data_IF_440796760368
#
_entry.id   IF_440796760368
#
_cell.length_a   1.000
_cell.length_b   1.000
_cell.length_c   1.000
_cell.angle_alpha   90.00
_cell.angle_beta   90.00
_cell.angle_gamma   90.00
#
_symmetry.space_group_name_H-M   'P 1'
#
loop_
_entity.id
_entity.type
_entity.pdbx_description
1 polymer ?
#
# COMPACT_ATOMS: atom_id res chain seq x y z
N UNK A 1 33.72 -18.40 23.56
CA UNK A 1 32.93 -17.47 23.08
C UNK A 1 33.00 -16.20 23.90
N UNK A 2 34.04 -15.27 23.33
CA UNK A 2 33.62 -13.91 24.43
C UNK A 2 32.22 -13.26 24.09
N UNK A 3 32.01 -13.05 25.50
CA UNK A 3 30.34 -12.56 25.37
C UNK A 3 30.57 -10.93 24.80
N UNK A 4 29.89 -10.76 23.39
CA UNK A 4 30.41 -9.02 22.94
C UNK A 4 29.33 -8.54 24.11
N UNK A 5 29.83 -7.24 24.54
CA UNK A 5 28.93 -7.07 26.11
C UNK A 5 27.83 -6.14 25.04
N UNK A 6 26.35 -6.34 25.68
CA UNK A 6 25.60 -5.78 24.68
C UNK A 6 25.79 -3.81 24.76
N UNK A 7 25.24 -3.52 24.11
CA UNK A 7 25.53 -2.51 23.54
C UNK A 7 24.41 -1.71 23.91
N UNK A 8 24.74 -0.34 24.59
CA UNK A 8 23.60 0.31 25.28
C UNK A 8 22.92 1.19 24.33
N UNK A 9 21.54 0.24 24.02
CA UNK A 9 21.07 1.39 22.65
C UNK A 9 20.46 2.76 23.01
N UNK A 10 20.45 2.96 24.40
CA UNK A 10 20.26 4.19 24.87
C UNK A 10 21.14 5.48 24.92
N UNK A 11 22.19 4.55 24.89
CA UNK A 11 23.60 5.78 24.73
C UNK A 11 23.89 6.20 23.34
N UNK A 12 23.91 6.94 23.14
CA UNK A 12 24.17 7.66 21.92
C UNK A 12 25.70 7.97 20.93
N UNK A 13 26.31 7.67 22.55
CA UNK A 13 28.18 7.29 22.20
C UNK A 13 28.32 5.86 22.24
N UNK A 14 27.53 5.14 22.85
CA UNK A 14 27.48 3.59 22.13
C UNK A 14 27.18 3.09 20.98
N UNK A 15 26.44 3.94 21.04
CA UNK A 15 25.63 3.56 19.20
C UNK A 15 26.62 4.21 18.34
N UNK A 16 26.72 5.14 18.16
CA UNK A 16 27.85 6.09 17.44
C UNK A 16 29.11 5.32 17.38
N UNK A 17 29.81 4.86 18.39
CA UNK A 17 30.77 3.95 18.15
C UNK A 17 30.62 2.34 17.55
N UNK A 18 29.53 1.88 17.82
CA UNK A 18 28.81 0.53 17.26
C UNK A 18 28.59 0.52 15.85
N UNK A 19 28.42 1.85 15.51
CA UNK A 19 27.81 1.84 13.79
C UNK A 19 29.06 1.80 13.65
N UNK A 20 30.77 2.74 14.14
CA UNK A 20 32.07 2.65 13.39
C UNK A 20 32.43 1.62 13.06
N UNK A 21 32.37 0.71 14.07
CA UNK A 21 33.39 -0.32 14.34
C UNK A 21 32.33 -1.61 13.45
N UNK A 22 31.38 -1.51 13.62
CA UNK A 22 30.20 -2.53 12.85
C UNK A 22 29.98 -3.27 13.57
N UNK A 23 29.81 -3.14 15.16
CA UNK A 23 29.24 -3.65 15.85
C UNK A 23 27.66 -4.22 16.44
N UNK A 24 27.16 -2.80 16.50
CA UNK A 24 25.54 -2.52 16.10
C UNK A 24 25.17 -4.24 15.53
N UNK A 25 23.81 -4.71 16.28
CA UNK A 25 23.60 -6.18 15.80
C UNK A 25 21.58 -5.93 15.51
N UNK A 26 21.39 -6.16 14.47
CA UNK A 26 20.03 -5.95 14.07
C UNK A 26 19.56 -7.19 13.91
N UNK A 27 18.04 -7.39 14.61
CA UNK A 27 16.91 -7.82 14.37
C UNK A 27 15.71 -6.75 13.64
N UNK A 28 15.32 -7.79 12.39
CA UNK A 28 14.30 -7.54 11.65
C UNK A 28 12.87 -8.18 12.38
N UNK A 29 12.07 -8.38 12.25
CA UNK A 29 10.84 -8.84 12.74
C UNK A 29 9.31 -9.00 11.89
N UNK A 30 9.62 -10.18 10.99
CA UNK A 30 8.58 -9.94 10.22
C UNK A 30 9.59 -9.43 8.07
N UNK A 31 10.14 -10.37 7.90
CA UNK A 31 10.92 -10.20 6.84
C UNK A 31 10.06 -10.52 5.16
N UNK A 32 8.88 -10.08 5.30
CA UNK A 32 8.08 -10.20 3.85
C UNK A 32 8.19 -9.10 3.25
N UNK A 33 7.74 -8.74 2.21
CA UNK A 33 8.05 -7.84 1.02
C UNK A 33 8.77 -6.41 1.40
N UNK A 34 8.64 -5.65 2.72
CA UNK A 34 8.58 -4.50 3.20
C UNK A 34 10.19 -5.25 4.21
N UNK A 35 9.74 -6.01 5.09
CA UNK A 35 11.08 -6.11 6.18
C UNK A 35 12.21 -6.83 5.62
N UNK A 36 11.93 -7.75 4.31
CA UNK A 36 13.53 -8.00 4.08
C UNK A 36 14.37 -7.30 3.14
N UNK A 37 13.84 -6.72 2.18
CA UNK A 37 14.42 -5.10 2.06
C UNK A 37 15.20 -4.29 3.16
N UNK A 38 14.45 -4.12 4.10
CA UNK A 38 14.75 -3.45 5.60
C UNK A 38 15.90 -3.93 5.34
N UNK A 39 15.90 -5.30 5.78
CA UNK A 39 17.51 -5.75 6.39
C UNK A 39 18.05 -6.46 5.88
N UNK A 40 18.01 -6.55 4.92
CA UNK A 40 19.26 -6.07 3.54
C UNK A 40 20.21 -4.77 3.67
N UNK A 41 19.30 -3.89 4.17
CA UNK A 41 20.08 -2.50 3.85
C UNK A 41 20.53 -2.16 4.88
N UNK A 42 20.20 -2.92 6.13
CA UNK A 42 21.16 -2.77 7.57
C UNK A 42 22.51 -3.73 7.39
N UNK A 43 22.06 -4.70 6.69
CA UNK A 43 23.19 -5.73 6.35
C UNK A 43 24.35 -5.61 4.83
N UNK A 44 23.92 -4.87 3.94
CA UNK A 44 24.81 -3.87 3.02
C UNK A 44 25.20 -3.17 3.80
N UNK A 45 25.13 -2.36 4.49
CA UNK A 45 26.17 -0.93 5.65
C UNK A 45 27.39 -1.93 6.34
N UNK A 46 27.20 -3.28 6.70
CA UNK A 46 28.35 -4.10 7.11
C UNK A 46 27.87 -4.58 8.75
N UNK A 47 26.76 -4.01 9.07
CA UNK A 47 26.34 -4.88 10.24
C UNK A 47 25.26 -6.20 10.46
N UNK A 48 25.57 -6.88 11.37
CA UNK A 48 25.35 -7.92 11.74
C UNK A 48 23.78 -8.13 11.76
N UNK A 49 23.28 -8.86 11.02
CA UNK A 49 21.33 -8.51 10.43
C UNK A 49 20.69 -9.91 10.72
N UNK A 50 19.91 -10.31 11.14
CA UNK A 50 19.17 -11.34 11.84
C UNK A 50 17.22 -11.43 11.16
N UNK A 51 17.09 -12.19 10.33
CA UNK A 51 15.69 -11.57 9.67
C UNK A 51 14.55 -12.70 10.28
N UNK A 52 13.93 -12.58 10.46
CA UNK A 52 12.96 -13.47 11.88
C UNK A 52 11.22 -13.33 11.02
N UNK A 53 11.05 -14.43 10.54
CA UNK A 53 9.99 -14.78 10.20
C UNK A 53 8.67 -16.01 11.19
N UNK A 54 7.75 -15.57 10.66
CA UNK A 54 7.15 -17.62 11.43
C UNK A 54 7.40 -18.40 9.77
N UNK A 55 7.21 -18.07 8.74
CA UNK A 55 7.40 -18.71 7.79
C UNK A 55 8.73 -19.68 7.40
N UNK A 56 8.57 -20.61 7.93
CA UNK A 56 9.99 -21.81 7.77
C UNK A 56 10.31 -22.01 6.29
N UNK A 57 9.36 -22.33 5.38
CA UNK A 57 9.69 -21.87 3.77
C UNK A 57 10.33 -20.74 3.12
N UNK A 58 9.79 -19.65 3.73
CA UNK A 58 10.67 -18.39 3.68
C UNK A 58 11.93 -18.31 4.27
N UNK A 59 12.27 -18.81 5.83
CA UNK A 59 13.15 -18.90 6.14
C UNK A 59 14.39 -19.56 5.48
N UNK A 60 13.86 -20.58 5.58
CA UNK A 60 14.63 -22.19 4.66
C UNK A 60 15.39 -21.49 3.33
N UNK A 61 14.43 -20.94 2.66
CA UNK A 61 14.65 -20.82 1.46
C UNK A 61 16.22 -19.89 1.14
N UNK A 62 15.98 -18.41 2.21
CA UNK A 62 17.01 -17.40 2.00
C UNK A 62 18.17 -17.79 2.85
N UNK A 63 18.21 -18.82 3.75
CA UNK A 63 19.30 -19.06 4.15
C UNK A 63 19.95 -20.26 3.25
N UNK A 64 19.74 -21.08 1.98
CA UNK A 64 19.75 -21.89 1.13
C UNK A 64 20.22 -20.64 0.11
N UNK A 65 19.99 -19.30 0.63
CA UNK A 65 20.74 -18.16 -1.09
C UNK A 65 19.49 -18.30 -2.24
N UNK A 66 18.33 -17.99 -1.79
CA UNK A 66 17.20 -18.26 -2.96
C UNK A 66 16.20 -16.70 -2.20
N UNK A 67 16.91 -16.12 -3.15
CA UNK A 67 15.73 -14.77 -3.12
C UNK A 67 14.28 -14.66 -3.40
N UNK A 68 13.28 -14.38 -2.82
CA UNK A 68 12.22 -14.22 -3.03
C UNK A 68 11.54 -13.46 -3.92
N UNK A 69 11.87 -12.35 -3.45
CA UNK A 69 11.54 -11.11 -4.19
C UNK A 69 11.73 -10.84 -5.45
N UNK A 70 11.59 -11.84 -6.50
CA UNK A 70 12.27 -11.63 -8.01
C UNK A 70 11.62 -10.61 -8.75
N UNK A 71 10.61 -9.76 -8.48
CA UNK A 71 10.40 -8.31 -9.21
C UNK A 71 10.19 -6.94 -8.69
N UNK A 72 11.69 -7.23 -7.25
CA UNK A 72 12.43 -5.90 -6.95
C UNK A 72 13.68 -5.77 -7.39
N UNK A 73 14.04 -4.77 -8.73
CA UNK A 73 15.50 -5.00 -9.30
C UNK A 73 16.34 -4.58 -8.39
N UNK A 74 17.79 -5.37 -8.08
CA UNK A 74 18.59 -4.88 -7.74
C UNK A 74 18.80 -5.04 -6.14
N UNK A 75 17.71 -6.01 -5.00
CA UNK A 75 17.99 -6.48 -4.15
C UNK A 75 18.17 -8.05 -4.12
N UNK A 76 18.09 -8.42 -5.15
CA UNK A 76 19.13 -10.07 -5.50
C UNK A 76 20.62 -9.69 -5.33
N UNK A 77 21.39 -8.84 -6.14
CA UNK A 77 22.83 -8.79 -5.62
C UNK A 77 22.95 -8.52 -4.33
N UNK A 78 22.17 -7.33 -3.89
CA UNK A 78 22.57 -6.90 -1.99
C UNK A 78 22.64 -8.03 -1.27
N UNK A 79 21.31 -9.13 -1.40
CA UNK A 79 21.29 -10.48 -0.95
C UNK A 79 22.39 -10.92 -0.77
N UNK A 80 22.59 -11.29 -2.37
CA UNK A 80 23.73 -12.35 -2.24
C UNK A 80 25.29 -11.69 -1.92
N UNK A 81 25.49 -10.77 -1.71
CA UNK A 81 26.90 -9.87 -1.30
C UNK A 81 26.23 -10.27 0.32
N UNK A 82 25.20 -9.72 0.81
CA UNK A 82 25.27 -9.72 2.17
C UNK A 82 25.33 -11.28 2.88
N UNK A 83 24.76 -12.36 2.31
CA UNK A 83 24.84 -13.79 2.48
C UNK A 83 26.54 -14.07 2.34
N UNK A 84 27.18 -13.84 1.29
CA UNK A 84 28.49 -14.31 1.06
C UNK A 84 29.52 -13.67 1.88
N UNK A 85 29.11 -12.51 2.81
CA UNK A 85 29.80 -11.74 3.27
C UNK A 85 29.34 -12.39 5.07
N UNK A 86 28.72 -12.99 5.20
CA UNK A 86 28.11 -13.53 6.49
C UNK A 86 27.43 -12.46 7.57
N UNK A 87 26.19 -11.48 6.25
CA UNK A 87 26.13 -10.33 7.52
C UNK A 87 24.49 -10.34 7.91
N UNK A 88 24.06 -11.32 6.74
CA UNK A 88 22.54 -12.15 6.91
C UNK A 88 22.72 -13.39 7.37
N UNK A 89 21.39 -13.75 8.11
CA UNK A 89 20.83 -15.01 7.90
C UNK A 89 19.40 -14.73 8.36
N UNK A 90 18.69 -15.58 8.28
CA UNK A 90 17.29 -16.04 8.80
C UNK A 90 17.07 -17.17 9.34
N UNK A 91 15.83 -16.86 10.48
CA UNK A 91 15.39 -17.63 11.51
C UNK A 91 13.76 -17.58 11.68
N UNK A 92 13.05 -18.63 12.36
CA UNK A 92 12.30 -18.91 13.43
C UNK A 92 11.80 -18.31 14.47
N UNK A 93 13.39 -19.16 15.24
CA UNK A 93 13.63 -18.76 16.14
C UNK A 93 13.99 -17.19 16.91
N UNK A 94 12.54 -16.85 17.64
CA UNK A 94 12.38 -15.42 18.33
C UNK A 94 13.53 -15.51 19.61
N UNK A 95 13.85 -16.03 19.74
CA UNK A 95 14.22 -16.28 21.47
C UNK A 95 16.30 -16.02 20.67
N UNK A 96 16.39 -16.83 19.63
CA UNK A 96 17.98 -16.72 19.21
C UNK A 96 17.94 -15.27 18.10
N UNK A 97 16.81 -14.77 18.05
CA UNK A 97 17.06 -13.70 17.09
C UNK A 97 17.21 -12.41 17.81
N UNK A 98 16.53 -11.89 19.23
CA UNK A 98 16.63 -11.22 19.74
C UNK A 98 17.29 -10.88 20.92
N UNK A 99 17.71 -12.11 21.44
CA UNK A 99 18.54 -12.36 22.56
C UNK A 99 20.26 -11.68 22.23
N UNK A 100 20.23 -12.20 21.11
CA UNK A 100 21.54 -11.56 20.69
C UNK A 100 21.72 -10.05 19.51
N UNK A 101 20.39 -9.25 19.90
CA UNK A 101 20.68 -7.84 19.14
C UNK A 101 20.44 -6.43 19.92
N UNK A 102 20.59 -5.69 19.05
CA UNK A 102 20.78 -4.47 20.07
C UNK A 102 19.30 -3.78 19.30
N UNK A 103 19.02 -3.56 17.91
CA UNK A 103 18.16 -3.08 17.59
C UNK A 103 17.08 -4.15 17.01
N UNK A 104 15.63 -3.79 17.58
CA UNK A 104 15.02 -4.61 16.68
C UNK A 104 13.85 -3.97 16.08
N UNK A 105 13.81 -4.11 14.66
CA UNK A 105 12.89 -3.54 13.51
C UNK A 105 11.64 -4.54 13.47
N UNK A 106 10.18 -4.04 13.52
CA UNK A 106 9.16 -4.55 13.65
C UNK A 106 8.18 -4.00 12.27
N UNK A 107 8.36 -4.98 11.03
CA UNK A 107 7.50 -4.78 9.68
C UNK A 107 7.01 -5.66 9.85
N UNK A 108 5.85 -5.75 10.95
CA UNK A 108 4.85 -6.86 10.19
C UNK A 108 3.55 -6.23 10.08
N UNK A 109 2.62 -7.12 9.57
CA UNK A 109 1.31 -7.08 8.59
C UNK A 109 0.38 -6.75 9.80
N UNK A 110 -0.10 -5.18 9.51
CA UNK A 110 -1.45 -4.60 10.12
C UNK A 110 -2.50 -4.58 9.64
N UNK A 111 -3.20 -6.01 8.84
CA UNK A 111 -4.70 -6.16 7.87
C UNK A 111 -5.75 -4.90 9.04
N UNK A 112 -6.74 -4.84 7.77
CA UNK A 112 -8.10 -4.23 8.59
C UNK A 112 -8.99 -5.31 8.36
N UNK A 113 -9.96 -5.36 9.42
CA UNK A 113 -10.76 -6.36 8.91
C UNK A 113 -12.30 -6.42 8.54
N UNK A 114 -12.86 -7.16 8.12
CA UNK A 114 -14.15 -6.95 7.41
C UNK A 114 -15.10 -5.74 7.84
N UNK A 115 -15.40 -5.20 9.33
CA UNK A 115 -15.63 -4.35 9.65
C UNK A 115 -14.92 -2.85 9.92
N UNK A 116 -14.13 -3.14 8.67
CA UNK A 116 -13.13 -1.60 8.89
C UNK A 116 -12.76 -1.57 10.22
N UNK A 117 -12.21 -2.71 11.47
CA UNK A 117 -11.38 -2.46 12.26
C UNK A 117 -9.62 -2.86 11.98
N UNK A 118 -8.95 -1.96 12.38
CA UNK A 118 -7.61 -2.57 12.03
C UNK A 118 -7.06 -3.66 13.48
N UNK A 119 -6.41 -4.37 12.50
CA UNK A 119 -5.75 -5.66 13.37
C UNK A 119 -4.45 -5.56 13.38
N UNK A 120 -4.22 -5.55 14.84
CA UNK A 120 -2.76 -5.35 15.41
C UNK A 120 -2.48 -6.23 16.11
N UNK A 121 -3.24 -7.98 16.42
CA UNK A 121 -2.70 -8.91 16.58
C UNK A 121 -1.46 -9.68 16.98
N UNK A 122 -0.92 -9.53 15.52
CA UNK A 122 0.56 -10.14 15.32
C UNK A 122 1.79 -9.30 15.36
N UNK A 123 1.61 -7.80 15.48
CA UNK A 123 2.66 -6.87 15.74
C UNK A 123 2.23 -6.50 17.65
N UNK A 124 1.07 -7.12 18.26
CA UNK A 124 0.55 -7.23 19.79
C UNK A 124 1.81 -8.41 20.33
N UNK A 125 1.06 -9.31 19.69
CA UNK A 125 1.85 -10.85 20.39
C UNK A 125 3.27 -10.81 19.84
N UNK A 126 3.83 -10.19 19.24
CA UNK A 126 5.58 -10.04 19.29
C UNK A 126 5.66 -9.58 20.19
N UNK A 127 5.27 -8.14 20.41
CA UNK A 127 5.65 -7.20 21.79
C UNK A 127 5.15 -7.94 23.08
N UNK A 128 4.07 -8.69 22.84
CA UNK A 128 4.19 -9.52 24.47
C UNK A 128 5.36 -10.62 24.54
N UNK A 129 5.91 -11.24 23.49
CA UNK A 129 7.09 -11.91 23.56
C UNK A 129 8.26 -11.17 23.75
N UNK A 130 8.47 -9.70 23.14
CA UNK A 130 9.61 -9.52 23.22
C UNK A 130 9.38 -8.70 24.99
N UNK A 131 8.32 -8.56 25.69
CA UNK A 131 8.45 -8.46 26.87
C UNK A 131 8.89 -9.21 28.03
N UNK A 132 9.08 -10.53 27.39
CA UNK A 132 9.61 -11.49 28.47
C UNK A 132 11.26 -11.77 27.55
N UNK A 133 11.44 -11.58 26.74
CA UNK A 133 12.75 -11.84 26.23
C UNK A 133 13.84 -10.87 25.64
N UNK A 134 13.40 -9.89 25.71
CA UNK A 134 14.17 -8.45 25.33
C UNK A 134 15.06 -8.00 26.32
N UNK A 135 16.29 -8.35 26.09
CA UNK A 135 17.64 -7.54 27.10
C UNK A 135 17.25 -6.20 27.37
N UNK A 136 17.63 -5.78 28.81
CA UNK A 136 17.30 -4.55 28.74
C UNK A 136 18.61 -3.91 27.80
N UNK A 137 18.61 -2.31 27.54
CA UNK A 137 19.22 -1.32 27.14
C UNK A 137 19.09 -1.93 25.35
N UNK A 138 18.39 -2.20 24.70
CA UNK A 138 17.58 -2.98 23.80
C UNK A 138 16.69 -1.38 23.09
N UNK A 139 16.63 -1.01 21.74
CA UNK A 139 15.97 0.08 20.73
C UNK A 139 15.10 -1.23 20.27
N UNK A 140 13.74 -0.71 20.31
CA UNK A 140 12.77 -1.11 19.10
C UNK A 140 12.59 0.13 18.72
N UNK A 141 12.38 -0.38 16.93
CA UNK A 141 11.81 0.62 16.08
C UNK A 141 10.63 -0.04 14.91
N UNK A 142 9.47 0.61 15.08
CA UNK A 142 8.31 0.21 14.35
C UNK A 142 8.22 0.40 13.25
N UNK A 143 8.14 -0.05 12.02
CA UNK A 143 7.86 0.51 10.51
C UNK A 143 6.41 0.38 10.37
N UNK A 144 6.20 -0.80 10.59
CA UNK A 144 4.42 -1.12 10.42
C UNK A 144 3.84 -0.44 10.58
N UNK A 145 3.04 -0.03 9.62
CA UNK A 145 2.00 1.08 9.51
C UNK A 145 1.11 1.01 11.11
N UNK A 146 0.55 2.07 11.76
CA UNK A 146 -0.13 1.82 12.72
C UNK A 146 -0.56 3.05 13.12
N UNK A 147 -1.64 3.36 14.05
CA UNK A 147 -2.39 4.33 14.30
C UNK A 147 -1.85 5.52 15.20
N UNK A 148 -1.49 6.89 15.12
CA UNK A 148 -1.60 7.82 16.17
C UNK A 148 -1.68 7.35 17.57
N UNK A 149 -0.75 7.46 18.44
CA UNK A 149 -0.82 7.31 20.03
C UNK A 149 -0.68 5.99 19.97
N UNK A 150 -0.73 4.65 19.00
CA UNK A 150 -0.37 3.15 19.45
C UNK A 150 0.85 2.72 20.15
N UNK A 151 1.85 3.76 20.10
CA UNK A 151 2.71 3.34 20.45
C UNK A 151 2.63 3.56 21.83
N UNK A 152 2.38 4.78 21.98
CA UNK A 152 2.28 5.35 23.47
C UNK A 152 1.28 4.67 24.51
N UNK A 153 0.01 4.45 23.65
CA UNK A 153 -1.19 3.89 24.76
C UNK A 153 -1.14 2.34 24.58
N UNK A 154 -0.16 1.58 24.25
CA UNK A 154 -0.58 0.26 23.75
C UNK A 154 0.74 -0.67 24.01
N UNK A 155 1.23 -0.15 22.92
CA UNK A 155 2.44 -1.01 22.57
C UNK A 155 3.62 -1.29 23.74
N UNK A 156 3.57 0.05 24.85
CA UNK A 156 4.46 0.65 25.81
C UNK A 156 4.19 -0.55 26.80
N UNK A 157 2.85 -0.34 27.23
CA UNK A 157 2.45 -1.46 28.17
C UNK A 157 2.47 -2.65 28.01
N UNK A 158 2.42 -3.15 26.91
CA UNK A 158 2.56 -4.54 26.32
C UNK A 158 3.92 -4.82 26.37
N UNK A 159 4.94 -3.84 26.24
CA UNK A 159 6.01 -4.51 26.20
C UNK A 159 6.94 -4.35 27.75
N UNK A 160 6.29 -3.61 28.61
CA UNK A 160 6.82 -3.00 29.66
C UNK A 160 6.41 -4.06 31.21
N UNK A 161 4.83 -4.67 30.36
CA UNK A 161 4.39 -6.42 31.33
C UNK A 161 4.54 -6.36 32.62
N UNK A 162 5.74 -7.33 33.36
CA UNK A 162 5.75 -7.68 34.92
C UNK A 162 6.87 -6.46 35.34
N UNK A 163 7.14 -5.81 34.63
CA UNK A 163 7.69 -4.70 35.44
C UNK A 163 9.58 -4.69 35.03
N UNK A 164 9.91 -5.59 34.30
CA UNK A 164 11.37 -5.80 33.85
C UNK A 164 12.20 -4.51 32.72
N UNK A 165 11.19 -4.70 32.12
CA UNK A 165 11.63 -3.34 30.97
C UNK A 165 10.30 -2.19 31.32
N UNK A 166 11.52 -1.08 31.16
CA UNK A 166 10.81 0.21 31.02
C UNK A 166 10.62 1.55 30.15
N UNK A 167 10.17 2.12 29.33
CA UNK A 167 10.79 2.80 28.12
C UNK A 167 11.04 4.09 28.78
N UNK A 168 12.72 4.89 28.33
CA UNK A 168 12.93 5.43 28.52
C UNK A 168 13.64 5.74 29.30
N UNK A 169 13.72 4.42 30.00
CA UNK A 169 14.98 4.11 31.53
C UNK A 169 16.02 2.83 31.19
N UNK A 170 15.17 1.70 30.78
CA UNK A 170 16.19 0.68 30.35
C UNK A 170 16.05 -0.26 29.11
N UNK A 171 15.06 0.79 28.09
CA UNK A 171 14.91 -0.04 26.91
C UNK A 171 14.39 1.60 26.48
N UNK A 172 14.15 1.40 24.90
CA UNK A 172 13.46 3.11 24.08
C UNK A 172 13.18 2.15 23.10
N UNK A 173 12.02 3.01 22.54
CA UNK A 173 11.27 2.87 21.22
C UNK A 173 10.83 4.12 20.60
N UNK A 174 10.69 3.50 19.03
CA UNK A 174 10.23 4.81 18.04
C UNK A 174 9.82 4.04 16.82
N UNK A 175 9.62 4.71 15.99
CA UNK A 175 9.08 4.63 14.31
C UNK A 175 10.00 4.86 13.60
N UNK A 176 9.63 4.45 12.48
CA UNK A 176 10.14 5.00 11.29
C UNK A 176 9.71 4.33 10.08
N UNK A 177 8.50 4.81 10.23
CA UNK A 177 7.28 4.14 9.16
C UNK A 177 7.70 4.10 7.55
N UNK A 178 7.38 2.85 7.02
CA UNK A 178 8.09 2.89 5.62
C UNK A 178 7.47 3.63 4.68
N UNK A 179 7.74 4.04 3.30
CA UNK A 179 7.23 4.82 2.36
C UNK A 179 7.71 4.25 1.45
N UNK A 180 7.86 3.00 0.75
CA UNK A 180 7.97 2.49 -0.71
C UNK A 180 7.00 1.90 -1.34
N UNK A 181 7.32 1.69 -2.77
CA UNK A 181 6.12 0.82 -3.58
C UNK A 181 6.85 -0.58 -3.84
N UNK A 182 5.98 -1.39 -3.58
CA UNK A 182 6.58 -2.59 -4.45
C UNK A 182 6.95 -2.52 -5.66
N UNK A 183 8.33 -3.24 -6.21
CA UNK A 183 8.22 -3.63 -7.38
C UNK A 183 9.32 -2.14 -7.84
N UNK A 184 9.94 -1.35 -6.90
CA UNK A 184 10.52 0.18 -6.77
C UNK A 184 11.14 0.32 -5.05
N UNK A 185 11.16 -0.90 -4.57
CA UNK A 185 11.44 -0.79 -3.67
C UNK A 185 12.92 0.06 -2.75
N UNK A 186 13.92 -0.49 -3.79
CA UNK A 186 15.24 -0.18 -3.16
C UNK A 186 15.45 1.01 -3.99
N UNK A 187 14.89 1.63 -5.07
CA UNK A 187 14.47 3.33 -5.87
C UNK A 187 14.31 3.79 -4.57
N UNK A 188 12.74 3.86 -3.76
CA UNK A 188 12.67 4.55 -3.05
C UNK A 188 13.52 4.50 -1.66
N UNK A 189 13.70 3.37 -1.31
CA UNK A 189 15.09 3.63 -0.23
C UNK A 189 15.89 4.67 -0.23
N UNK A 190 16.34 4.54 -1.38
CA UNK A 190 17.67 5.48 -1.73
C UNK A 190 16.99 6.95 -2.38
N UNK A 191 15.95 6.96 -2.41
CA UNK A 191 15.37 8.52 -3.03
C UNK A 191 14.06 8.92 -2.57
N UNK A 192 13.43 8.88 -1.20
CA UNK A 192 12.34 9.17 -0.50
C UNK A 192 12.73 9.61 0.82
N UNK A 193 12.17 10.46 1.82
CA UNK A 193 12.59 10.92 3.04
C UNK A 193 11.85 10.12 3.48
N UNK A 194 12.78 9.81 4.89
CA UNK A 194 12.30 8.62 6.24
C UNK A 194 11.60 9.40 7.17
N UNK A 195 10.53 9.58 8.00
CA UNK A 195 10.15 10.01 8.85
C UNK A 195 10.28 9.28 10.00
N UNK A 196 11.12 10.18 10.94
CA UNK A 196 12.11 9.65 12.64
C UNK A 196 11.60 9.99 13.47
N UNK A 197 10.83 9.31 14.66
CA UNK A 197 10.00 9.57 15.44
C UNK A 197 10.48 8.50 17.08
N UNK A 198 10.92 9.32 17.81
CA UNK A 198 11.36 8.45 19.44
C UNK A 198 10.09 8.49 20.41
N UNK A 199 10.12 7.84 21.54
CA UNK A 199 9.23 8.63 22.75
C UNK A 199 9.79 9.63 23.46
N UNK A 200 11.13 10.28 23.38
CA UNK A 200 11.62 11.32 23.51
C UNK A 200 12.86 11.79 22.98
N UNK A 201 13.31 13.02 22.84
CA UNK A 201 14.31 13.30 22.37
C UNK A 201 15.53 12.61 22.10
N UNK A 202 15.96 11.95 22.85
CA UNK A 202 17.47 11.09 22.79
C UNK A 202 16.80 9.97 21.98
N UNK A 203 16.08 9.57 22.23
CA UNK A 203 15.73 7.93 21.04
C UNK A 203 15.29 8.26 19.72
N UNK A 204 14.54 9.66 19.53
CA UNK A 204 14.76 10.23 17.93
C UNK A 204 16.14 10.28 17.83
N UNK A 205 17.17 10.90 18.26
CA UNK A 205 18.45 11.27 17.77
C UNK A 205 19.03 9.47 17.48
N UNK A 206 19.24 9.33 18.48
CA UNK A 206 19.91 7.69 18.15
C UNK A 206 19.17 6.96 16.79
N UNK A 207 17.92 6.65 17.00
CA UNK A 207 16.92 6.47 15.73
C UNK A 207 17.65 6.99 14.71
N UNK A 208 18.01 8.17 14.21
CA UNK A 208 17.97 9.23 13.16
C UNK A 208 19.66 9.07 12.67
N UNK A 209 20.16 8.63 13.89
CA UNK A 209 21.90 8.85 13.71
C UNK A 209 22.12 6.83 12.74
N UNK A 210 21.21 6.10 13.66
CA UNK A 210 21.07 4.90 13.06
C UNK A 210 20.98 4.56 11.49
N UNK A 211 19.76 5.12 11.18
CA UNK A 211 19.19 5.26 9.68
C UNK A 211 19.96 6.25 8.49
N UNK A 212 20.60 7.44 9.61
CA UNK A 212 21.13 8.31 8.36
C UNK A 212 23.02 7.27 7.67
N UNK A 213 23.19 6.29 8.95
CA UNK A 213 24.39 5.31 8.83
C UNK A 213 23.20 4.71 7.65
N UNK A 214 22.42 4.10 7.17
CA UNK A 214 22.35 3.26 6.67
C UNK A 214 21.40 3.70 5.39
N UNK A 215 20.86 4.81 5.32
CA UNK A 215 19.45 4.95 4.15
C UNK A 215 20.08 6.92 4.25
N UNK A 216 21.31 6.81 2.46
CA UNK A 216 21.75 8.22 2.21
C UNK A 216 20.44 8.82 1.73
N UNK A 217 19.03 9.10 2.29
CA UNK A 217 17.72 10.21 2.36
C UNK A 217 17.95 10.71 3.07
N UNK A 218 17.10 12.07 3.03
CA UNK A 218 16.84 12.76 4.01
C UNK A 218 15.75 12.54 5.18
N UNK A 219 16.25 12.34 6.47
CA UNK A 219 15.16 11.94 7.71
C UNK A 219 14.55 13.13 8.25
N UNK A 220 13.31 13.33 8.42
CA UNK A 220 12.19 14.17 8.37
C UNK A 220 12.00 14.03 10.10
N UNK A 221 12.58 14.53 10.86
CA UNK A 221 12.45 14.40 12.48
C UNK A 221 11.43 14.73 12.91
N UNK A 222 10.39 13.94 13.88
CA UNK A 222 9.21 14.22 14.33
C UNK A 222 9.64 14.30 15.79
N UNK A 223 8.51 14.95 16.27
CA UNK A 223 8.53 15.37 17.94
C UNK A 223 8.48 13.91 18.42
N UNK A 224 7.64 13.24 17.99
CA UNK A 224 6.77 12.16 18.63
C UNK A 224 6.69 11.34 17.73
N UNK A 225 6.77 9.74 17.93
CA UNK A 225 5.53 8.53 17.23
C UNK A 225 5.12 9.33 16.93
N UNK A 226 3.81 9.10 17.61
CA UNK A 226 2.35 9.75 17.31
C UNK A 226 2.16 10.82 16.22
N UNK A 227 3.00 11.65 15.99
CA UNK A 227 3.19 12.67 14.89
C UNK A 227 3.35 11.77 13.63
N UNK A 228 4.54 11.23 13.92
CA UNK A 228 5.37 10.56 12.79
C UNK A 228 4.03 9.47 11.68
N UNK A 229 3.94 9.18 12.65
CA UNK A 229 1.94 7.79 12.11
C UNK A 229 0.84 8.57 12.12
N UNK A 230 0.95 10.18 12.28
CA UNK A 230 -0.02 10.43 11.50
C UNK A 230 0.39 11.02 10.70
N UNK A 231 1.46 11.87 10.26
CA UNK A 231 2.15 11.94 8.80
C UNK A 231 1.64 11.28 8.02
N UNK A 232 2.21 9.83 8.22
CA UNK A 232 2.28 8.67 7.59
C UNK A 232 0.32 8.66 6.99
N UNK A 233 -0.24 8.95 7.94
CA UNK A 233 -1.74 8.35 7.33
C UNK A 233 -2.59 9.61 6.69
N UNK A 234 -1.95 10.60 7.46
CA UNK A 234 -2.25 11.86 7.03
C UNK A 234 -2.17 12.31 5.07
N UNK A 235 -0.98 11.99 4.34
CA UNK A 235 -0.48 11.72 3.25
C UNK A 235 -2.03 11.15 2.77
N UNK A 236 -1.52 9.72 2.58
CA UNK A 236 -2.60 8.78 2.29
C UNK A 236 -4.61 9.07 2.27
N UNK A 237 -4.57 10.06 3.68
CA UNK A 237 -6.11 10.31 3.50
C UNK A 237 -6.47 11.27 3.04
N UNK A 238 -5.89 12.37 3.15
CA UNK A 238 -5.95 13.18 1.80
C UNK A 238 -5.86 13.16 0.45
N UNK A 239 -5.29 12.35 -0.19
CA UNK A 239 -5.76 11.95 -1.44
C UNK A 239 -6.84 10.68 -1.44
N UNK A 240 -7.33 10.13 -0.55
CA UNK A 240 -8.63 9.85 -0.41
C UNK A 240 -9.31 10.56 -0.51
N UNK A 241 -9.66 11.56 0.35
CA UNK A 241 -10.61 12.45 0.69
C UNK A 241 -10.74 13.39 -0.61
N UNK A 242 -9.49 13.88 -1.26
CA UNK A 242 -9.46 14.39 -2.67
C UNK A 242 -10.45 14.08 -3.40
N UNK A 243 -10.05 12.72 -3.97
CA UNK A 243 -10.74 11.16 -4.92
C UNK A 243 -12.12 11.50 -4.63
N UNK A 244 -12.34 11.58 -3.62
CA UNK A 244 -13.45 11.72 -3.17
C UNK A 244 -14.64 12.71 -3.40
N UNK A 245 -13.86 13.86 -3.31
CA UNK A 245 -14.46 15.05 -3.57
C UNK A 245 -14.49 15.32 -5.16
N UNK A 246 -13.26 15.15 -6.00
CA UNK A 246 -13.63 15.18 -7.00
C UNK A 246 -14.42 14.38 -7.91
N UNK A 247 -14.53 12.88 -7.44
CA UNK A 247 -15.89 11.89 -7.56
C UNK A 247 -17.23 12.68 -7.56
N UNK A 248 -17.82 12.88 -6.83
CA UNK A 248 -19.27 13.99 -6.01
C UNK A 248 -18.84 14.93 -6.75
N UNK A 249 -17.68 16.00 -6.88
CA UNK A 249 -18.61 16.61 -8.44
C UNK A 249 -18.34 16.31 -9.49
N UNK A 250 -18.00 15.09 -9.90
CA UNK A 250 -18.27 14.63 -11.08
C UNK A 250 -19.48 13.94 -11.75
N UNK A 251 -20.27 13.40 -10.33
CA UNK A 251 -21.34 13.14 -10.22
C UNK A 251 -22.53 14.32 -10.84
N UNK A 252 -22.05 15.55 -9.82
CA UNK A 252 -22.85 16.46 -10.07
C UNK A 252 -23.18 17.16 -11.74
N UNK A 253 -21.39 17.46 -12.12
CA UNK A 253 -21.11 17.96 -13.85
C UNK A 253 -21.77 16.94 -14.57
N UNK A 254 -21.56 16.19 -14.61
CA UNK A 254 -22.20 14.75 -15.57
C UNK A 254 -24.31 15.29 -15.98
N UNK A 255 -24.63 15.82 -14.50
CA UNK A 255 -25.97 16.38 -14.27
C UNK A 255 -26.17 17.51 -15.06
N UNK A 256 -25.04 18.40 -15.30
CA UNK A 256 -25.15 19.50 -15.93
C UNK A 256 -24.64 19.48 -17.55
N UNK A 257 -24.48 18.40 -17.92
CA UNK A 257 -23.79 18.28 -19.33
C UNK A 257 -22.38 19.14 -19.03
N UNK A 258 -21.79 18.88 -18.00
CA UNK A 258 -19.97 19.25 -17.85
C UNK A 258 -19.34 18.23 -17.73
N UNK A 259 -18.05 18.56 -18.83
CA UNK A 259 -17.12 17.47 -18.32
C UNK A 259 -16.14 17.69 -17.43
N UNK A 260 -15.79 16.77 -16.50
CA UNK A 260 -14.99 17.37 -15.11
C UNK A 260 -13.32 17.47 -15.84
N UNK A 261 -13.05 16.48 -16.82
CA UNK A 261 -11.70 16.55 -17.38
C UNK A 261 -11.15 18.04 -17.84
N UNK A 262 -12.40 18.68 -18.45
CA UNK A 262 -11.75 20.29 -18.98
C UNK A 262 -11.69 21.00 -17.59
N UNK A 263 -12.88 21.08 -17.01
CA UNK A 263 -12.31 21.67 -15.28
C UNK A 263 -10.99 21.72 -14.62
N UNK A 264 -11.17 20.00 -14.64
CA UNK A 264 -9.25 19.85 -14.10
C UNK A 264 -8.32 20.25 -15.00
N UNK A 265 -8.33 20.06 -16.33
CA UNK A 265 -7.16 21.00 -16.91
C UNK A 265 -7.25 22.26 -16.92
N UNK A 266 -8.38 23.11 -16.98
CA UNK A 266 -8.31 24.48 -16.71
C UNK A 266 -7.79 24.41 -15.34
N UNK A 267 -8.63 23.61 -13.77
CA UNK A 267 -8.09 24.12 -12.31
C UNK A 267 -6.89 24.09 -12.27
N UNK A 268 -6.02 23.09 -12.64
CA UNK A 268 -4.46 22.79 -12.08
C UNK A 268 -3.70 23.83 -12.89
N UNK A 269 -3.78 24.55 -14.00
CA UNK A 269 -3.18 25.80 -14.27
C UNK A 269 -2.74 26.92 -13.02
N UNK A 270 -3.84 26.53 -11.61
CA UNK A 270 -3.89 27.56 -10.37
C UNK A 270 -2.76 27.16 -9.41
N UNK A 271 -1.81 27.97 -9.64
CA UNK A 271 -0.89 27.28 -8.70
C UNK A 271 -1.01 26.94 -7.11
N UNK A 272 -2.52 27.34 -6.73
CA UNK A 272 -2.77 26.13 -5.24
C UNK A 272 -3.68 25.28 -5.37
N UNK A 273 -3.66 24.70 -7.01
CA UNK A 273 -4.82 23.84 -6.97
C UNK A 273 -3.93 21.95 -7.43
N UNK A 274 -4.17 20.97 -5.97
CA UNK A 274 -3.64 19.76 -6.14
C UNK A 274 -4.75 19.03 -7.17
N UNK A 275 -4.59 18.90 -8.15
CA UNK A 275 -4.91 17.96 -9.05
C UNK A 275 -5.51 16.49 -8.41
N UNK A 276 -6.44 16.17 -8.67
CA UNK A 276 -6.86 14.72 -8.25
C UNK A 276 -7.71 14.29 -9.40
N UNK A 277 -8.03 12.90 -9.68
CA UNK A 277 -8.72 12.42 -10.41
C UNK A 277 -10.23 11.34 -10.41
N UNK A 278 -11.06 11.53 -10.83
CA UNK A 278 -12.71 10.65 -10.59
C UNK A 278 -11.76 9.04 -11.04
N UNK A 279 -12.47 8.31 -10.61
CA UNK A 279 -12.33 7.24 -11.17
C UNK A 279 -13.91 6.20 -10.66
N UNK A 280 -13.83 4.82 -11.29
CA UNK A 280 -14.58 3.90 -10.40
C UNK A 280 -14.59 3.35 -9.19
N UNK A 281 -13.86 3.95 -8.18
CA UNK A 281 -13.37 3.57 -6.68
C UNK A 281 -12.09 4.13 -6.36
N UNK A 282 -11.95 3.64 -4.92
CA UNK A 282 -10.50 3.95 -4.73
C UNK A 282 -10.08 2.21 -3.84
N UNK A 283 -9.21 2.04 -4.37
CA UNK A 283 -8.67 0.47 -3.89
C UNK A 283 -7.30 0.50 -3.73
N UNK A 284 -6.40 -0.64 -3.67
CA UNK A 284 -5.19 -0.83 -2.80
C UNK A 284 -5.32 -0.76 -1.38
N UNK A 285 -4.11 -0.93 -0.91
CA UNK A 285 -4.07 -1.09 0.80
C UNK A 285 -4.03 -0.53 1.55
N UNK A 286 -3.53 0.59 0.95
CA UNK A 286 -3.25 2.42 1.80
C UNK A 286 -4.14 3.25 1.61
N UNK A 287 -5.07 3.86 0.67
CA UNK A 287 -5.84 4.79 0.62
C UNK A 287 -7.11 4.41 1.33
N UNK A 288 -8.34 3.21 1.15
CA UNK A 288 -8.94 2.54 1.97
C UNK A 288 -8.77 2.51 3.33
N UNK A 289 -7.47 1.67 3.72
CA UNK A 289 -7.45 1.13 4.78
C UNK A 289 -6.94 2.45 5.91
N UNK A 290 -6.00 3.62 5.48
CA UNK A 290 -5.50 4.23 5.92
C UNK A 290 -6.87 5.56 6.49
N UNK A 291 -7.58 5.95 5.97
CA UNK A 291 -8.80 6.72 6.33
C UNK A 291 -9.78 5.85 7.06
N UNK A 292 -9.25 4.06 7.25
CA UNK A 292 -10.58 3.80 8.16
C UNK A 292 -9.57 3.98 9.75
N UNK A 293 -8.05 3.66 9.67
CA UNK A 293 -7.61 3.81 10.81
C UNK A 293 -7.63 5.41 10.86
N UNK A 294 -7.80 6.18 11.01
CA UNK A 294 -8.27 7.81 11.23
C UNK A 294 -9.63 7.93 11.83
N UNK A 295 -10.47 7.20 10.75
CA UNK A 295 -11.71 6.74 11.70
C UNK A 295 -12.02 5.90 12.67
N UNK A 296 -11.16 5.02 13.01
CA UNK A 296 -10.86 4.20 14.16
C UNK A 296 -10.73 4.98 15.76
N UNK A 297 -9.35 5.59 14.90
CA UNK A 297 -8.70 6.49 15.81
C UNK A 297 -9.67 7.53 16.58
N UNK A 298 -10.73 8.67 15.58
CA UNK A 298 -11.54 9.44 16.15
C UNK A 298 -12.59 8.89 16.57
N UNK A 299 -12.84 7.46 16.66
CA UNK A 299 -13.90 6.74 17.31
C UNK A 299 -13.48 6.77 18.77
N UNK A 300 -12.06 6.13 19.27
CA UNK A 300 -11.07 6.06 20.26
C UNK A 300 -11.26 7.53 21.23
N UNK A 301 -11.15 8.70 20.37
CA UNK A 301 -10.86 9.92 20.98
C UNK A 301 -12.03 10.29 21.11
N UNK A 302 -13.25 9.90 21.10
CA UNK A 302 -14.95 10.29 21.01
C UNK A 302 -14.67 11.63 19.65
N UNK A 303 -13.89 11.75 19.08
CA UNK A 303 -13.73 12.79 17.73
C UNK A 303 -15.07 12.55 16.54
N UNK A 304 -15.12 13.23 15.55
CA UNK A 304 -16.27 12.74 14.58
C UNK A 304 -15.06 13.61 13.08
N UNK A 305 -14.55 12.81 12.40
CA UNK A 305 -13.68 13.25 11.36
C UNK A 305 -14.92 13.28 10.13
N UNK A 306 -16.13 13.65 10.12
CA UNK A 306 -17.09 13.77 8.96
C UNK A 306 -16.73 13.39 7.42
N UNK A 307 -15.57 14.35 7.12
CA UNK A 307 -15.22 14.99 5.87
C UNK A 307 -14.24 13.42 5.65
N UNK A 308 -13.54 12.64 6.22
CA UNK A 308 -13.16 11.38 5.55
C UNK A 308 -14.11 10.66 5.44
N UNK A 309 -15.28 10.43 6.57
CA UNK A 309 -16.38 9.34 6.53
C UNK A 309 -16.65 9.75 5.14
N UNK A 310 -17.38 10.95 4.71
CA UNK A 310 -18.49 11.20 3.77
C UNK A 310 -17.40 10.73 2.46
N UNK A 311 -16.20 11.79 2.55
CA UNK A 311 -14.58 11.11 0.91
C UNK A 311 -14.84 9.19 1.02
N UNK A 312 -14.93 8.35 1.94
CA UNK A 312 -14.88 7.03 1.75
C UNK A 312 -16.08 6.62 1.22
N UNK A 313 -17.36 7.25 1.97
CA UNK A 313 -18.78 6.62 1.51
C UNK A 313 -18.95 7.10 -0.22
N UNK A 314 -18.42 8.10 -0.94
CA UNK A 314 -18.24 8.68 -1.96
C UNK A 314 -17.63 7.36 -2.93
N UNK A 315 -16.51 7.38 -2.47
CA UNK A 315 -15.12 6.59 -3.00
C UNK A 315 -16.03 5.06 -3.41
N UNK A 316 -16.51 4.68 -2.33
CA UNK A 316 -17.02 2.82 -2.16
C UNK A 316 -18.62 2.85 -2.80
N UNK A 317 -19.16 4.23 -3.37
CA UNK A 317 -20.25 4.17 -3.86
C UNK A 317 -19.88 4.39 -5.84
N UNK A 318 -18.98 4.72 -6.13
CA UNK A 318 -18.59 4.79 -7.46
C UNK A 318 -18.08 3.68 -8.31
N UNK A 319 -18.43 2.35 -7.66
CA UNK A 319 -18.44 0.88 -8.50
C UNK A 319 -19.86 0.90 -8.80
N UNK A 320 -20.89 1.32 -8.65
CA UNK A 320 -22.68 1.53 -8.09
C UNK A 320 -22.48 2.23 -9.62
N UNK A 321 -21.95 3.50 -9.28
CA UNK A 321 -21.86 4.93 -10.31
C UNK A 321 -21.87 4.16 -11.90
N UNK A 322 -20.25 3.28 -11.89
CA UNK A 322 -20.01 2.70 -13.28
C UNK A 322 -21.44 1.80 -13.96
N UNK A 323 -21.60 1.07 -13.06
CA UNK A 323 -22.87 0.00 -13.05
C UNK A 323 -23.61 1.12 -13.78
N UNK A 324 -24.31 1.89 -13.53
CA UNK A 324 -25.48 2.87 -13.65
C UNK A 324 -25.20 3.45 -14.96
N UNK A 325 -24.21 3.54 -15.32
CA UNK A 325 -23.32 4.51 -16.69
C UNK A 325 -23.72 3.22 -17.45
N UNK A 326 -23.34 1.68 -17.37
CA UNK A 326 -23.47 0.64 -18.21
C UNK A 326 -25.08 0.58 -18.34
N UNK A 327 -25.78 0.22 -17.53
CA UNK A 327 -26.82 0.22 -17.74
C UNK A 327 -27.56 1.43 -18.54
N UNK A 328 -27.38 2.40 -18.55
CA UNK A 328 -27.53 3.87 -19.43
C UNK A 328 -26.82 3.49 -20.84
N UNK A 329 -26.20 2.83 -21.25
CA UNK A 329 -25.50 2.27 -22.12
C UNK A 329 -26.55 1.35 -23.15
N UNK A 330 -27.04 0.64 -22.29
CA UNK A 330 -27.66 -0.39 -22.60
C UNK A 330 -29.00 -0.44 -23.43
N UNK A 331 -29.86 1.08 -22.22
CA UNK A 331 -30.83 1.45 -22.46
C UNK A 331 -30.86 2.18 -23.31
N UNK A 332 -29.83 3.15 -23.89
CA UNK A 332 -29.65 3.61 -25.26
C UNK A 332 -29.90 2.80 -26.50
N UNK A 333 -29.00 1.93 -26.30
CA UNK A 333 -28.81 0.52 -27.11
C UNK A 333 -30.32 -0.33 -27.44
N UNK A 334 -30.98 0.07 -26.57
CA UNK A 334 -32.44 -0.75 -26.40
C UNK A 334 -31.72 -2.15 -26.11
N UNK A 335 -31.05 -2.54 -25.81
CA UNK A 335 -30.42 -4.20 -25.31
C UNK A 335 -30.97 -4.63 -24.09
N UNK A 336 -31.61 -5.49 -23.39
CA UNK A 336 -30.76 -5.93 -22.16
C UNK A 336 -29.34 -5.98 -21.37
N UNK A 337 -29.36 -5.89 -20.47
CA UNK A 337 -28.09 -6.47 -19.73
C UNK A 337 -28.05 -7.77 -19.32
N UNK A 338 -29.03 -8.42 -18.81
CA UNK A 338 -28.95 -9.25 -18.74
C UNK A 338 -28.83 -10.61 -19.73
N UNK A 339 -28.40 -11.68 -19.42
CA UNK A 339 -27.30 -12.75 -20.39
C UNK A 339 -26.46 -11.80 -21.56
N UNK A 340 -26.30 -10.44 -21.89
CA UNK A 340 -25.21 -9.96 -22.39
C UNK A 340 -23.96 -10.16 -21.87
N UNK A 341 -22.56 -9.69 -22.55
CA UNK A 341 -21.71 -10.22 -22.42
C UNK A 341 -20.46 -9.26 -21.98
N UNK A 342 -19.92 -8.90 -20.83
CA UNK A 342 -19.98 -7.59 -20.58
C UNK A 342 -17.56 -7.52 -20.45
N UNK A 343 -17.23 -6.95 -21.09
CA UNK A 343 -15.70 -6.88 -21.04
C UNK A 343 -15.33 -6.06 -20.17
N UNK A 344 -14.74 -6.48 -19.10
CA UNK A 344 -13.65 -5.47 -17.85
C UNK A 344 -12.28 -5.66 -18.31
N UNK A 345 -12.09 -4.08 -18.63
CA UNK A 345 -10.44 -3.98 -18.93
C UNK A 345 -9.96 -3.27 -17.89
N UNK A 346 -8.38 -4.39 -17.56
CA UNK A 346 -8.21 -3.88 -16.49
C UNK A 346 -9.29 -4.12 -14.94
N UNK A 347 -8.30 -4.90 -14.86
CA UNK A 347 -8.55 -5.37 -12.96
C UNK A 347 -7.75 -4.68 -11.45
N UNK A 348 -6.53 -4.43 -12.02
CA UNK A 348 -5.50 -3.87 -10.87
C UNK A 348 -6.54 -2.43 -10.12
N UNK A 349 -5.70 -2.66 -8.93
CA UNK A 349 -6.35 -1.31 -7.54
C UNK A 349 -5.94 -0.22 -8.58
N UNK A 350 -4.81 -0.13 -9.37
CA UNK A 350 -4.11 1.23 -9.99
C UNK A 350 -3.41 0.62 -11.53
N UNK A 351 -3.29 1.58 -12.24
CA UNK A 351 -2.22 0.86 -13.42
C UNK A 351 -1.27 0.59 -13.39
N UNK A 352 -0.77 -0.27 -14.42
CA UNK A 352 0.48 -1.10 -14.87
C UNK A 352 1.28 -1.53 -13.46
N UNK A 353 0.01 -2.23 -12.42
CA UNK A 353 0.86 -3.52 -11.42
C UNK A 353 -0.33 -4.63 -11.87
N UNK A 354 0.32 -5.88 -11.36
CA UNK A 354 0.12 -7.03 -11.10
C UNK A 354 -0.90 -7.26 -9.63
N UNK A 355 -1.57 -6.11 -9.23
CA UNK A 355 -2.41 -6.32 -7.64
C UNK A 355 -3.80 -5.88 -7.79
N UNK A 356 -4.66 -6.35 -7.17
CA UNK A 356 -5.89 -6.69 -7.14
C UNK A 356 -6.57 -5.97 -5.85
N UNK A 357 -5.53 -6.14 -4.89
CA UNK A 357 -6.27 -5.82 -3.30
C UNK A 357 -7.26 -4.78 -3.63
N UNK A 358 -7.99 -4.99 -2.99
CA UNK A 358 -9.31 -3.81 -3.07
C UNK A 358 -9.33 -3.34 -4.22
N UNK A 359 -9.82 -3.87 -5.42
CA UNK A 359 -9.75 -3.26 -6.60
C UNK A 359 -11.33 -2.79 -6.84
N UNK A 360 -12.16 -1.99 -6.81
CA UNK A 360 -12.80 -1.46 -7.62
C UNK A 360 -13.85 -2.79 -8.37
N UNK A 361 -12.66 -3.43 -9.70
CA UNK A 361 -13.46 -3.90 -10.52
C UNK A 361 -14.23 -5.05 -9.96
N UNK A 362 -13.50 -6.05 -8.86
CA UNK A 362 -14.73 -7.13 -8.25
C UNK A 362 -15.84 -6.95 -7.99
N UNK A 363 -16.34 -5.68 -7.44
CA UNK A 363 -16.97 -4.91 -6.72
C UNK A 363 -18.15 -4.74 -8.00
N UNK A 364 -17.61 -3.64 -9.05
CA UNK A 364 -18.16 -3.87 -10.37
C UNK A 364 -18.69 -5.46 -11.16
N UNK A 365 -17.75 -6.24 -11.21
CA UNK A 365 -17.80 -7.54 -11.50
C UNK A 365 -18.83 -7.90 -11.07
N UNK A 366 -19.04 -8.23 -9.61
CA UNK A 366 -20.08 -8.80 -8.93
C UNK A 366 -21.25 -8.23 -8.86
N UNK A 367 -21.13 -6.37 -9.37
CA UNK A 367 -22.96 -6.42 -9.08
C UNK A 367 -23.71 -6.66 -10.92
N UNK A 368 -22.75 -6.49 -11.43
CA UNK A 368 -22.85 -6.81 -13.30
C UNK A 368 -23.30 -8.67 -13.23
N UNK A 369 -22.51 -9.56 -12.40
CA UNK A 369 -23.33 -10.64 -12.68
C UNK A 369 -24.42 -10.70 -11.71
N UNK A 370 -24.97 -9.96 -11.03
CA UNK A 370 -26.01 -10.13 -10.15
C UNK A 370 -27.60 -9.79 -10.97
N UNK A 371 -27.07 -8.70 -12.08
CA UNK A 371 -27.97 -8.39 -12.90
C UNK A 371 -28.06 -9.31 -14.38
N UNK A 372 -27.35 -10.72 -14.10
CA UNK A 372 -27.28 -11.65 -15.30
C UNK A 372 -26.43 -11.25 -16.26
N UNK A 373 -25.40 -10.76 -15.95
CA UNK A 373 -24.38 -10.45 -17.65
C UNK A 373 -23.41 -11.28 -17.12
N UNK A 374 -22.79 -11.83 -18.51
CA UNK A 374 -21.86 -12.61 -18.28
C UNK A 374 -20.29 -11.85 -18.44
N UNK A 375 -19.64 -12.07 -17.57
CA UNK A 375 -18.37 -11.56 -17.63
C UNK A 375 -17.12 -12.04 -18.42
N UNK A 376 -16.41 -11.05 -18.73
CA UNK A 376 -15.10 -10.97 -19.58
C UNK A 376 -14.13 -10.82 -19.12
N UNK A 377 -13.13 -10.26 -18.68
CA UNK A 377 -11.79 -10.07 -18.03
C UNK A 377 -10.58 -9.89 -19.32
N UNK A 378 -10.18 -8.88 -19.57
CA UNK A 378 -9.07 -8.90 -20.06
C UNK A 378 -8.02 -7.59 -19.14
N UNK A 379 -6.84 -7.73 -18.65
CA UNK A 379 -6.34 -6.98 -18.35
C UNK A 379 -4.34 -7.70 -18.58
N UNK A 380 -3.60 -6.58 -19.01
CA UNK A 380 -2.18 -7.39 -19.45
C UNK A 380 -1.40 -7.82 -18.59
N UNK A 381 -1.70 -7.48 -17.27
CA UNK A 381 -0.86 -8.37 -15.96
C UNK A 381 -1.49 -9.71 -16.08
N UNK A 382 -2.25 -9.59 -15.96
CA UNK A 382 -2.81 -11.22 -15.64
C UNK A 382 -3.50 -11.95 -16.53
N UNK A 383 -3.09 -11.95 -18.10
CA UNK A 383 -3.17 -12.78 -19.28
C UNK A 383 -3.03 -13.90 -18.96
N UNK A 384 -3.83 -14.90 -19.20
CA UNK A 384 -3.89 -16.23 -18.93
C UNK A 384 -4.07 -16.98 -17.22
N UNK A 385 -4.30 -16.02 -16.64
CA UNK A 385 -4.78 -16.46 -15.10
C UNK A 385 -6.20 -16.64 -14.83
N UNK A 386 -6.74 -16.74 -13.84
CA UNK A 386 -8.06 -16.85 -13.59
C UNK A 386 -7.95 -16.36 -12.28
N UNK A 387 -8.88 -14.96 -12.61
CA UNK A 387 -9.00 -14.29 -10.91
C UNK A 387 -10.85 -14.06 -11.25
N UNK A 388 -11.11 -13.96 -9.94
CA UNK A 388 -12.84 -13.80 -9.60
C UNK A 388 -13.00 -14.87 -10.11
N UNK A 389 -12.55 -16.01 -9.83
CA UNK A 389 -13.50 -16.99 -10.51
C UNK A 389 -13.46 -16.85 -12.26
N UNK A 390 -12.89 -15.89 -13.17
CA UNK A 390 -12.74 -15.95 -14.63
C UNK A 390 -11.63 -16.04 -14.95
N UNK A 391 -11.59 -16.61 -16.06
CA UNK A 391 -10.78 -16.95 -17.02
C UNK A 391 -10.13 -15.64 -17.62
N UNK A 392 -9.27 -14.92 -17.64
CA UNK A 392 -8.34 -13.55 -18.00
C UNK A 392 -8.25 -13.64 -19.80
N UNK A 393 -8.80 -13.48 -20.44
CA UNK A 393 -8.33 -13.33 -21.97
C UNK A 393 -7.02 -12.66 -21.77
N UNK A 394 -6.17 -13.77 -23.24
CA UNK A 394 -5.38 -13.54 -23.60
C UNK A 394 -4.63 -12.42 -24.70
N UNK A 395 -5.80 -11.96 -25.26
CA UNK A 395 -6.19 -11.00 -26.02
C UNK A 395 -7.32 -10.17 -26.47
N UNK A 396 -7.16 -9.20 -26.18
CA UNK A 396 -8.65 -8.17 -26.34
C UNK A 396 -9.33 -7.89 -27.67
N UNK A 397 -8.73 -8.26 -28.65
CA UNK A 397 -8.83 -8.12 -30.35
C UNK A 397 -9.94 -9.79 -30.50
N UNK A 398 -9.45 -10.74 -29.95
CA UNK A 398 -10.32 -12.25 -29.58
C UNK A 398 -11.25 -12.65 -29.25
N UNK A 399 -11.65 -11.29 -28.09
CA UNK A 399 -12.72 -11.40 -27.31
C UNK A 399 -13.61 -10.02 -28.02
N UNK A 400 -13.50 -8.99 -28.21
CA UNK A 400 -14.19 -8.17 -28.93
C UNK A 400 -15.14 -8.73 -29.42
N UNK A 401 -15.31 -9.13 -30.45
CA UNK A 401 -16.28 -9.59 -31.17
C UNK A 401 -17.56 -10.53 -30.42
N UNK A 402 -16.96 -11.15 -29.77
CA UNK A 402 -18.30 -11.91 -28.79
C UNK A 402 -18.09 -11.20 -27.38
N UNK A 403 -18.78 -9.62 -27.27
CA UNK A 403 -19.08 -8.81 -26.01
C UNK A 403 -19.93 -8.08 -26.77
N UNK A 404 -20.97 -7.37 -25.51
CA UNK A 404 -21.70 -6.17 -25.91
C UNK A 404 -21.80 -5.16 -25.45
N UNK A 405 -20.26 -4.97 -24.20
CA UNK A 405 -20.13 -3.85 -23.75
C UNK A 405 -18.50 -4.29 -23.61
N UNK A 406 -17.94 -2.68 -23.23
CA UNK A 406 -16.43 -2.97 -22.52
C UNK A 406 -16.56 -1.83 -21.61
N UNK A 407 -16.06 -2.17 -20.86
CA UNK A 407 -15.61 -0.98 -18.88
C UNK A 407 -14.24 -1.02 -19.36
N UNK A 408 -13.66 0.06 -19.14
CA UNK A 408 -12.56 0.31 -18.79
C UNK A 408 -12.67 0.94 -17.05
N UNK A 409 -11.91 0.20 -16.32
CA UNK A 409 -11.75 -0.04 -15.09
C UNK A 409 -10.41 0.97 -14.36
N UNK A 410 -9.56 0.10 -15.49
CA UNK A 410 -8.04 0.40 -15.25
C UNK A 410 -7.25 1.27 -16.27
N UNK A 411 -6.84 2.01 -15.84
CA UNK A 411 -5.71 3.06 -17.03
C UNK A 411 -4.59 2.78 -17.13
N UNK A 412 -4.37 1.25 -17.59
CA UNK A 412 -3.01 0.54 -18.01
C UNK A 412 -2.59 1.68 -18.80
N UNK A 413 -1.26 1.82 -19.40
CA UNK A 413 -0.66 2.40 -20.46
C UNK A 413 -1.16 1.48 -21.68
N UNK A 414 -1.08 0.55 -21.90
CA UNK A 414 -1.87 0.00 -22.99
C UNK A 414 -3.29 0.26 -23.43
N UNK A 415 -4.21 0.59 -22.56
CA UNK A 415 -5.45 0.61 -22.73
C UNK A 415 -5.33 2.68 -23.29
N UNK A 416 -4.19 3.28 -22.57
CA UNK A 416 -4.29 5.12 -22.94
C UNK A 416 -4.18 4.92 -24.37
N UNK A 417 -3.35 4.01 -25.03
CA UNK A 417 -3.03 4.10 -26.12
C UNK A 417 -3.89 3.67 -27.44
N UNK A 418 -5.26 3.06 -26.56
CA UNK A 418 -6.05 2.23 -27.50
C UNK A 418 -6.76 3.49 -28.68
N UNK A 419 -6.58 3.17 -29.81
CA UNK A 419 -7.93 3.53 -30.83
C UNK A 419 -9.44 2.66 -30.40
N UNK A 420 -10.46 3.95 -30.28
CA UNK A 420 -11.43 3.38 -29.62
C UNK A 420 -12.20 2.66 -31.11
N UNK A 421 -11.50 2.78 -32.20
CA UNK A 421 -12.39 2.33 -33.47
C UNK A 421 -12.06 0.91 -33.02
N UNK A 422 -11.38 -0.13 -32.47
CA UNK A 422 -11.37 -1.47 -31.86
C UNK A 422 -12.64 -1.78 -31.42
N UNK A 423 -13.56 -1.11 -30.50
CA UNK A 423 -14.35 -0.93 -30.12
C UNK A 423 -15.91 -1.19 -30.81
N UNK A 424 -15.80 -0.80 -31.74
CA UNK A 424 -16.91 -1.17 -33.33
C UNK A 424 -16.98 -2.57 -33.59
N UNK A 425 -15.91 -3.63 -33.23
CA UNK A 425 -16.04 -4.97 -33.19
C UNK A 425 -17.32 -5.63 -32.38
N UNK A 426 -17.75 -5.03 -31.34
CA UNK A 426 -18.71 -5.50 -30.55
C UNK A 426 -19.88 -5.65 -31.23
N UNK A 427 -20.65 -6.56 -31.11
CA UNK A 427 -21.48 -7.03 -30.79
C UNK A 427 -22.44 -5.51 -30.96
N UNK A 428 -22.61 -4.97 -29.91
CA UNK A 428 -22.73 -3.91 -29.49
C UNK A 428 -21.97 -2.83 -28.96
N UNK A 429 -21.68 -2.04 -30.01
CA UNK A 429 -20.86 -1.04 -29.65
C UNK A 429 -20.69 -0.13 -28.37
N UNK A 430 -21.23 -0.80 -26.86
CA UNK A 430 -21.62 -0.05 -25.51
C UNK A 430 -20.05 -0.17 -25.21
N UNK A 431 -19.12 1.33 -24.64
CA UNK A 431 -17.97 1.50 -24.03
C UNK A 431 -18.31 2.65 -22.78
N UNK A 432 -18.24 2.17 -21.81
CA UNK A 432 -17.70 3.00 -20.34
C UNK A 432 -16.57 2.89 -20.01
N UNK A 433 -16.01 4.60 -19.94
CA UNK A 433 -14.77 4.67 -19.62
C UNK A 433 -15.07 5.19 -18.46
N UNK A 434 -14.39 4.88 -17.14
CA UNK A 434 -14.27 5.16 -15.58
C UNK A 434 -13.33 5.99 -15.43
N UNK A 435 -12.48 6.02 -16.39
CA UNK A 435 -10.89 6.79 -15.86
C UNK A 435 -11.12 7.96 -17.03
N UNK A 436 -11.80 8.12 -18.23
CA UNK A 436 -11.45 9.73 -18.76
C UNK A 436 -10.55 9.44 -20.02
N UNK A 437 -9.88 8.14 -20.33
CA UNK A 437 -8.58 8.08 -21.27
C UNK A 437 -9.13 8.07 -22.54
N UNK A 438 -10.71 8.24 -22.94
CA UNK A 438 -11.36 8.01 -24.50
C UNK A 438 -11.67 9.24 -24.49
N UNK A 439 -11.39 9.72 -25.65
CA UNK A 439 -11.61 11.12 -26.09
C UNK A 439 -13.02 10.96 -26.66
N UNK A 440 -14.21 11.66 -26.49
CA UNK A 440 -15.09 11.57 -26.64
C UNK A 440 -16.06 12.18 -28.14
N UNK A 441 -15.23 12.33 -29.01
CA UNK A 441 -15.45 13.03 -30.29
C UNK A 441 -14.76 11.46 -31.26
N UNK A 442 -13.56 10.72 -30.64
CA UNK A 442 -12.99 9.96 -31.59
C UNK A 442 -14.24 8.75 -31.11
N UNK A 443 -14.80 8.52 -29.85
CA UNK A 443 -15.81 7.38 -29.38
C UNK A 443 -16.62 7.82 -30.18
N UNK A 444 -17.39 8.87 -30.52
CA UNK A 444 -19.03 9.15 -31.21
C UNK A 444 -18.35 8.85 -32.64
N UNK A 445 -17.13 9.67 -33.03
CA UNK A 445 -16.32 8.66 -34.70
C UNK A 445 -16.62 7.67 -35.06
N UNK A 446 -16.30 7.10 -34.05
CA UNK A 446 -15.99 5.20 -33.87
C UNK A 446 -17.65 4.87 -33.85
N UNK A 447 -18.67 5.43 -33.92
CA UNK A 447 -19.92 5.15 -33.78
C UNK A 447 -20.55 4.26 -32.50
N UNK A 448 -19.42 4.51 -31.43
CA UNK A 448 -20.12 3.89 -29.85
C UNK A 448 -21.44 4.30 -28.96
N UNK A 449 -21.73 3.97 -28.60
CA UNK A 449 -22.69 4.23 -27.23
C UNK A 449 -21.74 4.70 -26.30
N UNK A 450 -21.28 5.67 -26.33
CA UNK A 450 -20.39 5.33 -25.37
C UNK A 450 -20.88 6.60 -23.49
N UNK A 451 -20.12 6.18 -22.51
CA UNK A 451 -20.86 7.10 -21.49
C UNK A 451 -19.50 6.72 -20.95
N UNK A 452 -18.54 7.80 -20.18
CA UNK A 452 -17.76 8.09 -18.93
C UNK A 452 -18.05 8.57 -17.85
N UNK A 453 -17.21 8.39 -16.56
CA UNK A 453 -17.38 8.91 -15.27
C UNK A 453 -17.01 10.80 -15.55
N UNK A 454 -18.17 11.72 -15.26
CA UNK A 454 -18.02 13.30 -15.56
C UNK A 454 -17.50 13.27 -16.83
N UNK A 455 -18.12 13.11 -17.64
CA UNK A 455 -18.11 12.93 -19.00
C UNK A 455 -19.15 14.33 -19.88
N UNK A 456 -20.13 14.44 -18.98
CA UNK A 456 -21.25 15.52 -19.52
C UNK A 456 -22.19 14.46 -20.32
N UNK A 457 -21.89 13.59 -20.82
CA UNK A 457 -22.88 12.20 -21.90
C UNK A 457 -23.76 11.37 -21.52
#
# INVERSE_FOLDING_TARGET
MENSKKIDANDINQVKNSLTDKSLKVCVVGIGRIGLPTALSFAKVGLQTIGMDINEQLVDSLNQGNFPLKDEPGYEDIFNNVIKNGNFSATTDINKAISGSDLILLSLPTPMSEKNIPNYSVLESVCKQLGDILQPNSLIVVESTIEPGFIENNLINILEGTNRLHAGKNFTIGVCPENANPGEILHDFTNLPRLVGGIDQQSTKIITMIYDFVFSVELIIMPDCKTANAVKLTTNVFRDVNIGFVNELSLMFDKLGIDTLKVLDAAKRKYNFQIHYPGPGVGGPCLPINSYQFLNTAARTNSKLSIIEQGRKINEKMPEYVVNLTLDGFKISKKSIKDSSILILGISYKPDVKDIQLSPAEIIINKLKTLGAKIKIYDPYFKGSQVFGINVEQNIDDILSKVDAAIIVTAHKEFQEIDPKIFSKMKTPILIDSRGIIDTVSAKNAGLVFRGLGRGI
#
